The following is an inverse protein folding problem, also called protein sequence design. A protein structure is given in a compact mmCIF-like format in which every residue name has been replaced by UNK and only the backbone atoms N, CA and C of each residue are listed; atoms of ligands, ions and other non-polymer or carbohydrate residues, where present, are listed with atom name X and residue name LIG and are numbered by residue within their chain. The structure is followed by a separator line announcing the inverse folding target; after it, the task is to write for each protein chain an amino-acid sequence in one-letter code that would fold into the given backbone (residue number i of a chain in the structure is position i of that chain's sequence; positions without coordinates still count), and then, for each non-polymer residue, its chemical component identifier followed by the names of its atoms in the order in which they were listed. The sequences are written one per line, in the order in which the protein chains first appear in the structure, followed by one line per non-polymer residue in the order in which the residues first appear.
data_IF_344997735960
#
_entry.id   IF_344997735960
#
_cell.length_a   1.000
_cell.length_b   1.000
_cell.length_c   1.000
_cell.angle_alpha   90.00
_cell.angle_beta   90.00
_cell.angle_gamma   90.00
#
_symmetry.space_group_name_H-M   'P 1'
#
loop_
_entity.id
_entity.type
_entity.pdbx_description
1 polymer ?
#
# COMPACT_ATOMS: atom_id res chain seq x y z
N UNK A 1 1.95 -19.26 5.11
CA UNK A 1 2.55 -18.84 3.89
C UNK A 1 3.42 -17.79 3.44
N UNK A 2 4.21 -18.25 4.10
CA UNK A 2 5.89 -17.28 4.46
C UNK A 2 7.28 -17.52 3.66
N UNK A 3 6.35 -17.99 2.22
CA UNK A 3 6.85 -18.51 1.21
C UNK A 3 7.28 -17.10 0.18
N UNK A 4 8.23 -16.36 0.13
CA UNK A 4 9.11 -15.45 -0.54
C UNK A 4 9.28 -14.52 0.38
N UNK A 5 10.88 -14.90 0.53
CA UNK A 5 12.09 -14.24 1.81
C UNK A 5 11.84 -12.87 1.64
N UNK A 6 11.23 -12.24 0.71
CA UNK A 6 10.81 -10.26 0.72
C UNK A 6 9.98 -9.66 2.07
N UNK A 7 10.10 -9.91 2.98
CA UNK A 7 9.42 -9.51 4.21
C UNK A 7 9.63 -10.20 5.36
N UNK A 8 10.05 -9.91 6.81
CA UNK A 8 10.63 -10.76 8.05
C UNK A 8 9.64 -10.66 8.44
N UNK A 9 9.05 -11.97 9.26
CA UNK A 9 7.60 -12.61 10.20
C UNK A 9 7.40 -11.43 10.65
N UNK A 10 8.37 -10.26 11.45
CA UNK A 10 8.06 -9.22 12.04
C UNK A 10 7.38 -7.74 11.39
N UNK A 11 7.97 -7.84 10.30
CA UNK A 11 7.56 -6.64 9.20
C UNK A 11 6.02 -7.29 8.96
N UNK A 12 5.46 -8.59 8.30
CA UNK A 12 4.41 -9.41 8.14
C UNK A 12 3.60 -8.81 9.32
N UNK A 13 3.81 -9.45 10.47
CA UNK A 13 2.74 -8.87 11.63
C UNK A 13 2.60 -7.36 11.35
N UNK A 14 3.36 -6.61 11.28
CA UNK A 14 3.66 -5.17 11.52
C UNK A 14 2.16 -4.64 10.53
N UNK A 15 2.63 -5.40 8.68
CA UNK A 15 2.00 -4.56 8.23
C UNK A 15 0.70 -5.07 8.28
N UNK A 16 0.19 -6.01 8.63
CA UNK A 16 -1.22 -6.87 8.84
C UNK A 16 -1.88 -6.32 9.86
N UNK A 17 -1.17 -5.44 11.17
CA UNK A 17 -2.04 -4.93 12.37
C UNK A 17 -2.30 -3.37 12.01
N UNK A 18 -1.22 -2.47 10.85
CA UNK A 18 -1.37 -1.54 10.25
C UNK A 18 -2.47 -1.56 9.41
N UNK A 19 -2.96 -2.35 8.37
CA UNK A 19 -3.90 -2.95 7.70
C UNK A 19 -5.01 -2.97 8.47
N UNK A 20 -5.63 -3.79 9.47
CA UNK A 20 -6.43 -3.81 10.50
C UNK A 20 -7.06 -2.95 10.86
N UNK A 21 -6.04 -1.82 11.55
CA UNK A 21 -6.11 -0.81 12.25
C UNK A 21 -6.90 0.43 11.25
N UNK A 22 -6.55 0.19 9.80
CA UNK A 22 -7.21 1.16 8.84
C UNK A 22 -8.32 1.08 8.04
N UNK A 23 -8.61 -0.61 8.39
CA UNK A 23 -9.68 -0.83 8.16
C UNK A 23 -10.88 -0.62 9.30
N UNK A 24 -10.38 -1.24 10.68
CA UNK A 24 -11.73 -0.40 11.76
C UNK A 24 -11.49 0.51 11.68
N UNK A 25 -11.03 1.78 11.37
CA UNK A 25 -11.17 3.04 10.89
C UNK A 25 -12.23 3.45 10.08
N UNK A 26 -12.26 3.54 8.67
CA UNK A 26 -12.94 3.05 7.71
C UNK A 26 -14.88 2.21 8.53
N UNK A 27 -14.36 1.53 9.05
CA UNK A 27 -15.70 0.63 9.28
C UNK A 27 -16.49 1.34 10.37
N UNK A 28 -15.80 1.63 11.48
CA UNK A 28 -16.63 2.86 12.21
C UNK A 28 -16.60 4.43 11.71
N UNK A 29 -16.01 4.79 10.97
CA UNK A 29 -16.49 5.80 10.30
C UNK A 29 -17.89 5.82 9.26
N UNK A 30 -17.67 4.97 8.71
CA UNK A 30 -18.62 4.27 8.34
C UNK A 30 -20.11 3.78 8.80
N UNK A 31 -19.87 3.34 9.85
CA UNK A 31 -20.91 2.89 10.72
C UNK A 31 -21.46 4.33 11.32
N UNK A 32 -20.84 5.48 11.84
CA UNK A 32 -21.16 6.79 12.39
C UNK A 32 -22.00 7.34 11.17
N UNK A 33 -21.44 7.13 9.86
CA UNK A 33 -22.41 7.89 8.64
C UNK A 33 -23.69 7.29 8.68
N UNK A 34 -23.61 5.75 8.65
CA UNK A 34 -25.01 5.16 8.34
C UNK A 34 -25.66 5.46 9.48
N UNK A 35 -25.48 5.47 10.75
CA UNK A 35 -26.27 5.79 11.75
C UNK A 35 -27.07 7.83 11.31
N UNK A 36 -26.44 8.21 10.86
CA UNK A 36 -26.77 9.33 10.22
C UNK A 36 -27.21 9.55 9.18
N UNK A 37 -28.39 8.77 8.59
CA UNK A 37 -28.24 8.14 7.58
C UNK A 37 -27.80 9.06 6.49
N UNK A 38 -26.50 9.01 6.34
CA UNK A 38 -25.65 9.18 5.30
C UNK A 38 -24.91 8.39 4.66
N UNK A 39 -24.71 8.73 3.22
CA UNK A 39 -23.89 7.32 2.39
C UNK A 39 -22.80 7.13 3.10
N UNK A 40 -22.00 6.17 3.24
CA UNK A 40 -20.84 5.41 3.36
C UNK A 40 -19.91 5.39 2.45
N UNK A 41 -18.80 6.63 2.39
CA UNK A 41 -18.15 6.80 1.83
C UNK A 41 -16.36 6.80 1.87
N UNK A 42 -16.27 5.67 2.44
CA UNK A 42 -15.14 4.93 3.02
C UNK A 42 -13.68 6.33 3.46
N UNK A 43 -13.83 7.64 3.79
CA UNK A 43 -13.11 8.49 3.82
C UNK A 43 -12.83 8.53 5.56
N UNK A 44 -11.59 8.54 5.88
CA UNK A 44 -11.16 8.84 7.03
C UNK A 44 -10.65 9.68 7.50
N UNK A 45 -11.58 10.74 7.94
CA UNK A 45 -11.39 11.89 8.59
C UNK A 45 -9.78 12.12 9.67
N UNK A 46 -9.07 12.47 9.53
CA UNK A 46 -8.09 12.33 10.57
C UNK A 46 -8.33 13.09 12.03
N UNK A 47 -8.69 14.15 11.70
CA UNK A 47 -8.79 15.39 12.29
C UNK A 47 -9.92 15.44 13.97
N UNK A 48 -11.00 14.05 13.19
CA UNK A 48 -11.78 13.34 13.79
C UNK A 48 -11.71 12.03 14.77
N UNK A 49 -10.78 11.76 14.61
CA UNK A 49 -9.90 11.10 15.33
C UNK A 49 -9.28 11.04 16.79
N UNK A 50 -9.28 10.46 17.92
CA UNK A 50 -8.82 10.53 19.13
C UNK A 50 -7.23 10.00 18.95
N UNK A 51 -7.32 8.70 18.26
CA UNK A 51 -6.22 8.00 18.06
C UNK A 51 -5.73 8.23 16.43
N UNK A 52 -5.15 9.48 16.55
CA UNK A 52 -4.48 9.79 15.18
C UNK A 52 -2.79 9.02 15.35
N UNK A 53 -1.96 8.99 16.21
CA UNK A 53 -0.97 8.38 16.15
C UNK A 53 -1.21 6.70 15.45
N UNK A 54 -2.10 6.11 16.09
CA UNK A 54 -2.19 5.15 15.53
C UNK A 54 -3.05 4.81 14.21
N UNK A 55 -3.33 5.91 13.58
CA UNK A 55 -3.80 6.22 12.15
C UNK A 55 -2.22 6.91 11.01
N UNK A 56 -1.30 7.36 12.16
CA UNK A 56 -0.06 7.99 11.12
C UNK A 56 0.84 6.32 11.04
N UNK A 57 1.04 5.93 12.13
CA UNK A 57 1.75 4.43 12.35
C UNK A 57 1.02 3.88 10.78
N UNK A 58 0.18 3.28 10.93
CA UNK A 58 -0.65 2.25 10.05
C UNK A 58 -0.65 3.03 8.62
N UNK A 59 -0.95 4.49 8.24
CA UNK A 59 -0.33 4.87 7.03
C UNK A 59 1.09 4.53 6.65
N UNK A 60 2.20 4.78 7.74
CA UNK A 60 3.19 4.85 7.38
C UNK A 60 3.71 3.13 7.03
N UNK A 61 3.32 2.01 7.85
CA UNK A 61 3.70 0.97 7.13
C UNK A 61 3.16 0.47 5.85
N UNK A 62 2.00 1.11 5.71
CA UNK A 62 1.34 0.88 4.23
C UNK A 62 1.88 1.84 3.33
N UNK A 63 2.99 2.93 3.47
CA UNK A 63 3.73 3.65 2.76
C UNK A 63 4.84 3.09 2.14
N UNK A 64 5.54 2.21 3.62
CA UNK A 64 6.92 1.66 2.79
C UNK A 64 6.38 0.36 2.26
N UNK A 65 5.46 -0.27 2.24
CA UNK A 65 5.10 -1.68 1.77
C UNK A 65 5.06 -1.43 0.13
N UNK A 66 4.17 0.25 -0.28
CA UNK A 66 4.38 0.70 -1.68
C UNK A 66 5.17 0.79 -2.28
N UNK A 67 6.38 1.59 -1.53
CA UNK A 67 7.26 1.75 -1.75
C UNK A 67 8.33 0.74 -1.89
N UNK A 68 7.89 -0.81 -1.44
CA UNK A 68 8.86 -1.63 -1.51
C UNK A 68 8.26 -2.16 -3.16
N UNK A 69 6.94 -2.16 -3.03
CA UNK A 69 6.11 -3.43 -4.32
C UNK A 69 6.74 -1.83 -5.37
N UNK A 70 6.82 -0.60 -5.32
CA UNK A 70 7.40 0.16 -6.97
C UNK A 70 8.67 -0.17 -7.18
N UNK A 71 9.81 -0.61 -5.93
CA UNK A 71 10.89 -1.31 -6.00
C UNK A 71 10.92 -2.06 -6.59
N UNK A 72 10.63 -2.91 -6.53
CA UNK A 72 9.90 -4.67 -7.16
C UNK A 72 9.73 -3.91 -8.41
N UNK A 73 8.64 -3.58 -8.99
CA UNK A 73 8.71 -2.99 -10.11
C UNK A 73 9.27 -2.65 -11.09
N UNK A 74 10.53 -1.29 -10.75
CA UNK A 74 11.40 -0.86 -11.70
C UNK A 74 12.23 -1.93 -12.32
N UNK A 75 13.06 -2.81 -12.04
CA UNK A 75 13.33 -3.57 -12.84
C UNK A 75 13.07 -3.97 -14.14
N UNK A 76 11.49 -4.52 -14.26
CA UNK A 76 11.42 -4.75 -15.25
C UNK A 76 10.50 -3.94 -16.25
N UNK A 77 10.75 -2.61 -15.74
CA UNK A 77 10.49 -1.61 -17.12
C UNK A 77 12.04 -1.01 -17.38
N UNK A 78 13.21 -1.00 -17.00
CA UNK A 78 14.29 -1.05 -17.42
C UNK A 78 15.02 -1.53 -17.90
N UNK A 79 14.47 -3.16 -18.12
CA UNK A 79 15.45 -4.34 -18.92
C UNK A 79 14.65 -4.34 -20.27
N UNK A 80 13.15 -4.06 -19.96
CA UNK A 80 12.04 -3.94 -21.33
C UNK A 80 12.54 -2.44 -22.50
N UNK A 81 13.49 -1.56 -21.88
CA UNK A 81 13.56 -0.41 -22.34
C UNK A 81 14.98 -0.78 -23.46
N UNK A 82 15.99 -1.48 -22.29
CA UNK A 82 17.10 -2.08 -23.12
C UNK A 82 16.89 -3.45 -24.33
N UNK A 83 16.21 -3.82 -24.12
CA UNK A 83 15.99 -4.78 -25.06
C UNK A 83 15.26 -3.85 -26.46
N UNK A 84 15.00 -3.35 -26.25
CA UNK A 84 13.99 -2.44 -27.80
C UNK A 84 15.33 -1.58 -28.68
N UNK A 85 16.23 -1.37 -27.32
CA UNK A 85 17.46 -0.26 -27.74
C UNK A 85 18.46 -1.80 -28.90
N UNK A 86 18.89 -2.64 -28.45
CA UNK A 86 19.36 -3.05 -29.18
C UNK A 86 18.93 -4.35 -30.33
N UNK A 87 17.61 -4.06 -30.54
CA UNK A 87 16.71 -4.56 -31.81
C UNK A 87 16.97 -3.51 -32.82
N UNK A 88 16.75 -2.41 -32.49
CA UNK A 88 16.92 -1.29 -33.79
C UNK A 88 18.31 -0.83 -33.77
N UNK A 89 19.45 -1.94 -32.87
CA UNK A 89 21.15 -1.36 -33.67
C UNK A 89 21.46 -2.63 -34.51
N UNK A 90 20.78 -3.78 -34.19
CA UNK A 90 21.30 -5.07 -35.15
C UNK A 90 20.54 -5.22 -36.39
N UNK A 91 20.10 -4.14 -36.99
CA UNK A 91 18.97 -4.52 -38.18
C UNK A 91 19.34 -3.63 -39.34
N UNK A 92 20.62 -2.87 -39.23
CA UNK A 92 21.37 -2.21 -40.24
C UNK A 92 22.75 -2.52 -40.82
N UNK A 93 22.73 -3.60 -41.66
CA UNK A 93 23.79 -3.92 -42.14
C UNK A 93 23.24 -4.58 -43.88
#
# INVERSE_FOLDING_TARGET
MSEIGAISAEDAEFFRTDFETLMMFKIRGNMKKAKQCKKPDNHIEPHSLRKRMILEDALSGIATVKACEQRLQRPLAHASSLAVQKTVSNGAF
#
